data_IF_647750180622
#
_entry.id   IF_647750180622
#
_cell.length_a   1.000
_cell.length_b   1.000
_cell.length_c   1.000
_cell.angle_alpha   90.00
_cell.angle_beta   90.00
_cell.angle_gamma   90.00
#
_symmetry.space_group_name_H-M   'P 1'
#
loop_
_entity.id
_entity.type
_entity.pdbx_description
1 polymer ?
#
# COMPACT_ATOMS: atom_id res chain seq x y z
N UNK A 1 2.61 26.80 -2.92
CA UNK A 1 2.73 26.11 -3.80
C UNK A 1 2.13 24.80 -3.54
N UNK A 2 1.77 24.34 -4.61
CA UNK A 2 0.98 23.04 -4.42
C UNK A 2 2.11 21.94 -4.62
N UNK A 3 1.87 21.08 -3.28
CA UNK A 3 3.10 20.08 -3.06
C UNK A 3 1.87 18.72 -4.27
N UNK A 4 2.49 18.63 -5.09
CA UNK A 4 1.92 17.37 -5.66
C UNK A 4 2.09 15.95 -5.21
N UNK A 5 1.54 15.42 -4.44
CA UNK A 5 1.86 14.32 -4.25
C UNK A 5 1.49 12.90 -5.11
N UNK A 6 2.51 12.10 -5.58
CA UNK A 6 1.80 10.93 -6.55
C UNK A 6 1.83 10.03 -5.39
N UNK A 7 0.69 9.53 -5.70
CA UNK A 7 0.12 8.03 -5.07
C UNK A 7 -0.20 7.09 -6.33
N UNK A 8 0.73 5.85 -6.03
CA UNK A 8 1.10 4.76 -7.18
C UNK A 8 0.11 3.94 -6.73
N UNK A 9 -1.01 3.08 -7.37
CA UNK A 9 -1.59 1.77 -6.78
C UNK A 9 -0.91 0.19 -7.42
N UNK A 10 -0.62 -0.64 -6.96
CA UNK A 10 -0.27 -1.95 -6.41
C UNK A 10 -1.66 -2.94 -6.28
N UNK A 11 -2.14 -3.90 -7.44
CA UNK A 11 -3.10 -4.63 -7.09
C UNK A 11 -2.26 -5.83 -6.85
N UNK A 12 -1.84 -6.39 -5.70
CA UNK A 12 -1.43 -7.41 -5.11
C UNK A 12 -2.77 -8.66 -5.09
N UNK A 13 -2.91 -10.45 -5.39
CA UNK A 13 -3.73 -11.05 -4.91
C UNK A 13 -3.08 -11.96 -3.33
N UNK A 14 -3.52 -12.17 -2.59
CA UNK A 14 -3.26 -12.97 -1.68
C UNK A 14 -4.10 -14.39 -1.68
N UNK A 15 -3.71 -15.33 -1.87
CA UNK A 15 -4.13 -16.89 -1.51
C UNK A 15 -4.17 -17.31 -0.32
N UNK A 16 -4.78 -17.23 0.45
CA UNK A 16 -4.79 -18.25 1.70
C UNK A 16 -6.11 -18.59 1.99
N UNK A 17 -6.17 -19.93 1.87
CA UNK A 17 -7.44 -20.64 2.61
C UNK A 17 -7.31 -21.06 3.68
N UNK A 18 -8.97 -20.95 4.32
CA UNK A 18 -8.67 -21.47 5.76
C UNK A 18 -9.98 -22.35 5.67
N UNK A 19 -10.64 -23.29 6.32
CA UNK A 19 -12.07 -23.58 6.17
C UNK A 19 -13.14 -23.15 7.65
N UNK A 20 -13.83 -22.62 7.73
CA UNK A 20 -14.61 -21.87 8.54
C UNK A 20 -15.09 -22.64 9.41
N UNK A 21 -14.77 -21.38 10.45
CA UNK A 21 -15.64 -21.28 11.88
C UNK A 21 -16.29 -20.10 12.00
N UNK A 22 -18.07 -20.34 12.18
CA UNK A 22 -18.74 -19.25 12.39
C UNK A 22 -18.73 -19.15 13.64
N UNK A 23 -17.91 -17.76 13.94
CA UNK A 23 -18.01 -17.07 15.14
C UNK A 23 -19.17 -16.18 15.14
N UNK A 24 -19.57 -15.66 16.33
CA UNK A 24 -21.17 -14.89 16.51
C UNK A 24 -20.39 -13.34 16.39
N UNK A 25 -20.86 -12.29 15.40
CA UNK A 25 -20.75 -11.10 14.78
C UNK A 25 -20.27 -10.34 16.44
N UNK A 26 -19.02 -10.27 16.98
CA UNK A 26 -19.25 -9.75 18.29
C UNK A 26 -18.63 -8.19 16.80
N UNK A 27 -18.89 -7.25 17.19
CA UNK A 27 -17.92 -5.95 16.21
C UNK A 27 -17.09 -5.96 17.00
N UNK A 28 -15.78 -6.53 15.99
CA UNK A 28 -14.95 -6.62 15.78
C UNK A 28 -14.62 -4.67 16.04
N UNK A 29 -13.83 -3.94 17.03
CA UNK A 29 -13.31 -2.64 16.80
C UNK A 29 -12.44 -3.04 16.37
N UNK A 30 -11.99 -2.58 14.79
CA UNK A 30 -11.16 -2.18 14.28
C UNK A 30 -10.26 -1.00 14.71
N UNK A 31 -8.53 -2.20 14.33
CA UNK A 31 -7.38 -1.70 15.38
C UNK A 31 -6.98 -0.58 14.23
N UNK A 32 -7.89 0.65 14.29
CA UNK A 32 -7.13 1.69 13.95
C UNK A 32 -5.68 2.18 14.09
N UNK A 33 -5.41 1.87 12.86
CA UNK A 33 -3.53 2.68 12.97
C UNK A 33 -3.14 3.70 13.30
N UNK A 34 -3.17 4.25 14.51
CA UNK A 34 -3.19 5.95 14.43
C UNK A 34 -1.52 6.78 13.19
N UNK A 35 -2.39 7.94 13.35
CA UNK A 35 -1.82 8.84 12.11
C UNK A 35 0.20 8.86 12.49
N UNK A 36 0.44 8.85 13.55
CA UNK A 36 1.63 8.78 14.20
C UNK A 36 2.08 7.16 14.13
N UNK A 37 1.58 6.56 14.31
CA UNK A 37 1.95 5.41 13.64
C UNK A 37 2.02 4.93 12.28
N UNK A 38 1.24 5.29 11.29
CA UNK A 38 1.37 5.21 9.63
C UNK A 38 2.70 6.09 9.84
N UNK A 39 3.06 7.46 10.05
CA UNK A 39 4.10 7.87 9.65
C UNK A 39 5.24 7.47 10.57
N UNK A 40 5.30 7.27 11.36
CA UNK A 40 6.80 6.43 11.90
C UNK A 40 6.72 4.76 11.16
N UNK A 41 5.76 4.07 10.65
CA UNK A 41 6.16 3.15 9.73
C UNK A 41 6.45 2.76 8.86
N UNK A 42 6.14 4.68 7.83
CA UNK A 42 6.57 5.01 6.43
C UNK A 42 7.64 6.03 6.74
N UNK A 43 8.00 5.94 7.37
CA UNK A 43 9.45 7.29 7.73
C UNK A 43 10.91 6.10 7.54
N UNK A 44 11.59 6.82 6.83
CA UNK A 44 12.96 5.67 6.91
C UNK A 44 13.63 5.39 7.46
N UNK A 45 13.60 3.78 8.18
CA UNK A 45 14.86 3.85 9.08
C UNK A 45 16.30 4.01 8.99
N UNK A 46 16.50 4.96 10.03
CA UNK A 46 17.98 5.11 9.94
C UNK A 46 18.68 3.77 10.97
N UNK A 47 19.34 2.73 10.39
CA UNK A 47 19.74 1.80 11.19
C UNK A 47 21.16 2.32 11.44
N UNK A 48 21.56 2.71 13.42
CA UNK A 48 22.44 2.93 13.69
C UNK A 48 23.35 1.64 13.51
N UNK A 49 23.68 0.44 13.17
CA UNK A 49 24.40 -0.54 12.80
C UNK A 49 25.14 -0.59 11.49
N UNK A 50 26.06 -1.74 11.48
CA UNK A 50 27.16 -2.09 10.52
C UNK A 50 26.03 -3.17 10.09
N UNK A 51 25.64 -2.92 8.57
CA UNK A 51 24.59 -3.71 7.94
C UNK A 51 25.28 -4.02 6.56
N UNK A 52 25.50 -5.13 6.38
CA UNK A 52 26.31 -5.60 5.29
C UNK A 52 25.82 -5.33 3.91
N UNK A 53 24.58 -5.67 4.07
CA UNK A 53 23.74 -5.49 2.97
C UNK A 53 22.96 -4.23 2.23
N UNK A 54 23.18 -3.39 3.27
CA UNK A 54 23.01 -1.60 3.23
C UNK A 54 23.38 -1.60 2.14
N UNK A 55 24.24 -1.52 1.16
CA UNK A 55 24.67 -1.20 -0.19
C UNK A 55 23.36 -1.86 -1.54
N UNK A 56 23.36 -2.75 -0.64
CA UNK A 56 22.60 -3.30 -1.94
C UNK A 56 21.00 -3.27 -2.04
N UNK A 57 20.83 -3.17 -0.34
CA UNK A 57 19.26 -2.62 -0.73
C UNK A 57 18.47 -0.71 -0.91
N UNK A 58 20.14 -0.03 -0.87
CA UNK A 58 20.22 1.24 -1.47
C UNK A 58 20.22 1.13 -2.77
N UNK A 59 21.06 0.43 -3.89
CA UNK A 59 20.84 -0.01 -5.35
C UNK A 59 19.19 -0.09 -5.71
N UNK A 60 18.85 -1.18 -4.70
CA UNK A 60 17.50 -1.61 -5.21
C UNK A 60 16.27 -0.23 -4.95
N UNK A 61 16.66 0.44 -3.44
CA UNK A 61 16.03 1.57 -3.52
C UNK A 61 16.18 2.51 -4.50
N UNK A 62 17.20 2.86 -4.96
CA UNK A 62 17.75 3.80 -6.13
C UNK A 62 16.52 3.47 -7.24
N UNK A 63 17.07 1.88 -7.96
CA UNK A 63 16.01 1.37 -8.87
C UNK A 63 14.33 1.87 -8.65
N UNK A 64 13.80 1.26 -7.39
CA UNK A 64 12.72 1.23 -7.41
C UNK A 64 11.93 2.76 -7.77
N UNK A 65 13.19 3.80 -6.97
CA UNK A 65 12.71 5.02 -6.88
C UNK A 65 12.87 5.69 -8.03
N UNK A 66 13.69 5.51 -9.29
CA UNK A 66 13.79 5.38 -10.71
C UNK A 66 12.53 5.47 -11.39
N UNK A 67 12.25 4.18 -11.27
CA UNK A 67 10.94 3.82 -11.81
C UNK A 67 9.48 4.16 -11.24
N UNK A 68 9.54 4.70 -10.10
CA UNK A 68 8.33 5.32 -9.52
C UNK A 68 8.72 6.55 -10.42
N UNK A 69 9.54 7.67 -10.54
CA UNK A 69 9.28 8.49 -11.21
C UNK A 69 9.37 8.97 -12.65
N UNK A 70 10.19 7.66 -13.44
CA UNK A 70 8.93 7.64 -14.58
C UNK A 70 7.57 7.08 -14.84
N UNK A 71 7.17 6.49 -13.64
CA UNK A 71 5.49 6.32 -13.90
C UNK A 71 4.63 7.71 -13.57
N UNK A 72 5.92 8.95 -13.21
CA UNK A 72 5.07 9.98 -12.23
C UNK A 72 5.31 10.74 -13.15
N UNK A 73 6.29 10.38 -14.42
CA UNK A 73 6.90 11.81 -15.62
C UNK A 73 5.33 11.25 -16.54
N UNK A 74 5.15 9.80 -16.30
CA UNK A 74 4.31 9.23 -17.76
C UNK A 74 2.95 9.52 -17.02
N UNK A 75 2.81 10.00 -15.92
CA UNK A 75 1.24 10.51 -15.10
C UNK A 75 0.58 8.80 -15.05
N UNK A 76 1.43 8.13 -14.42
CA UNK A 76 0.83 6.58 -14.54
C UNK A 76 0.42 6.54 -13.11
N UNK A 77 -1.24 6.68 -12.98
CA UNK A 77 -1.77 6.61 -11.70
C UNK A 77 -1.89 4.84 -11.39
N UNK A 78 -2.13 3.91 -11.92
CA UNK A 78 -1.93 2.45 -11.80
C UNK A 78 -0.94 1.78 -12.56
N UNK A 79 -0.30 1.15 -11.68
CA UNK A 79 1.03 0.35 -12.20
C UNK A 79 0.68 -0.79 -13.59
N UNK A 80 1.22 -0.23 -14.81
CA UNK A 80 0.72 -1.83 -15.68
C UNK A 80 1.69 -3.25 -15.40
N UNK A 81 0.19 -3.93 -16.30
CA UNK A 81 0.11 -4.94 -15.55
C UNK A 81 1.97 -5.87 -15.45
N UNK A 82 2.64 -5.43 -16.63
CA UNK A 82 3.86 -5.96 -17.06
C UNK A 82 4.76 -5.20 -16.36
N UNK A 83 4.48 -4.21 -15.67
CA UNK A 83 5.67 -3.57 -14.24
C UNK A 83 5.74 -4.20 -13.24
N UNK A 84 4.78 -4.64 -12.26
CA UNK A 84 4.09 -5.28 -10.84
C UNK A 84 4.68 -6.13 -10.76
N UNK A 85 5.30 -6.84 -11.15
CA UNK A 85 6.04 -7.96 -10.77
C UNK A 85 7.24 -7.18 -10.29
N UNK A 86 8.19 -6.80 -11.21
CA UNK A 86 9.17 -6.03 -11.17
C UNK A 86 9.44 -4.65 -9.79
N UNK A 87 8.68 -4.09 -9.68
CA UNK A 87 8.10 -3.30 -8.53
C UNK A 87 7.83 -4.12 -7.27
N UNK A 88 7.12 -5.36 -7.36
CA UNK A 88 6.99 -5.68 -6.25
C UNK A 88 7.96 -6.61 -5.58
N UNK A 89 8.74 -7.10 -6.41
CA UNK A 89 10.40 -7.54 -6.07
C UNK A 89 11.33 -6.20 -5.79
N UNK A 90 11.16 -5.18 -6.54
CA UNK A 90 11.77 -4.33 -6.17
C UNK A 90 11.54 -4.28 -4.37
N UNK A 91 10.06 -3.25 -4.08
CA UNK A 91 9.81 -3.27 -2.72
C UNK A 91 10.39 -4.07 -1.74
N UNK A 92 9.97 -5.47 -1.94
CA UNK A 92 10.69 -6.54 -1.47
C UNK A 92 12.38 -6.46 -0.93
N UNK A 93 12.62 -6.38 -2.05
CA UNK A 93 14.39 -6.85 -1.67
C UNK A 93 14.94 -5.36 -1.51
N UNK A 94 14.35 -4.12 -1.61
CA UNK A 94 14.88 -3.03 -0.76
C UNK A 94 14.46 -2.73 0.69
N UNK A 95 13.57 -3.52 1.04
CA UNK A 95 12.83 -3.77 2.64
C UNK A 95 12.33 -2.53 2.64
N UNK A 96 11.64 -1.81 1.39
CA UNK A 96 11.31 -0.19 2.04
C UNK A 96 9.82 -0.38 3.19
N UNK A 97 9.87 1.20 3.53
CA UNK A 97 9.03 1.09 4.99
C UNK A 97 7.64 1.25 4.21
N UNK A 98 6.88 0.36 5.28
CA UNK A 98 5.45 -0.94 4.78
C UNK A 98 4.44 -0.36 6.01
N UNK A 99 3.23 0.18 5.99
CA UNK A 99 2.40 0.14 6.85
C UNK A 99 1.21 -0.55 5.95
N UNK A 100 0.76 -1.86 6.46
CA UNK A 100 -0.91 -2.47 6.44
C UNK A 100 -1.93 -1.27 7.48
N UNK A 101 -2.81 -0.39 6.32
CA UNK A 101 -4.35 -0.09 6.55
C UNK A 101 -5.16 -1.04 6.37
N UNK A 102 -5.90 -1.50 7.36
CA UNK A 102 -7.27 -2.29 7.00
C UNK A 102 -8.33 -1.09 6.80
N UNK A 103 -8.80 -1.13 5.45
CA UNK A 103 -10.11 -0.40 4.79
C UNK A 103 -11.16 -1.65 4.32
N UNK A 104 -12.16 -1.22 4.50
CA UNK A 104 -13.62 -2.22 4.60
C UNK A 104 -14.37 -1.52 3.40
N UNK A 105 -14.18 -2.36 2.66
CA UNK A 105 -15.06 -2.17 1.38
C UNK A 105 -16.66 -3.23 1.22
N UNK A 106 -17.61 -2.24 0.66
CA UNK A 106 -18.53 -3.49 0.57
C UNK A 106 -18.51 -4.42 -0.57
N UNK A 107 -19.52 -5.46 -0.02
CA UNK A 107 -19.27 -6.82 -0.81
C UNK A 107 -19.23 -6.59 -2.50
N UNK A 108 -18.04 -7.43 -3.22
CA UNK A 108 -18.10 -7.19 -4.05
C UNK A 108 -17.78 -5.80 -4.81
N UNK A 109 -17.47 -5.14 -4.31
CA UNK A 109 -17.27 -3.24 -4.17
C UNK A 109 -15.85 -2.48 -4.19
N UNK A 110 -15.95 -1.52 -4.69
CA UNK A 110 -14.97 -0.84 -4.81
C UNK A 110 -15.22 0.87 -3.42
N UNK A 111 -16.92 0.60 -3.34
CA UNK A 111 -17.10 1.26 -2.27
C UNK A 111 -16.77 1.08 -0.68
N UNK A 112 -16.45 2.26 -0.50
CA UNK A 112 -16.14 2.19 1.10
C UNK A 112 -16.90 2.79 1.75
N UNK A 113 -16.84 1.10 2.71
CA UNK A 113 -17.68 1.38 4.24
C UNK A 113 -17.62 2.43 5.22
N UNK A 114 -18.50 2.96 5.61
CA UNK A 114 -18.99 4.13 6.47
C UNK A 114 -17.54 3.75 7.41
N UNK A 115 -17.60 2.76 8.18
CA UNK A 115 -17.12 2.01 9.32
C UNK A 115 -15.30 2.37 8.69
N UNK A 116 -14.86 2.53 7.34
CA UNK A 116 -13.21 2.45 7.39
C UNK A 116 -12.91 4.32 7.43
N UNK A 117 -14.00 4.83 7.43
CA UNK A 117 -13.85 6.35 7.67
C UNK A 117 -12.70 6.84 8.73
N UNK A 118 -13.04 6.34 9.62
CA UNK A 118 -11.55 6.51 10.82
C UNK A 118 -10.14 5.70 10.24
N UNK A 119 -10.08 4.70 9.84
CA UNK A 119 -8.63 4.87 9.19
C UNK A 119 -8.25 5.35 8.32
N UNK A 120 -8.99 5.79 7.49
CA UNK A 120 -8.88 6.90 6.04
C UNK A 120 -8.55 7.99 6.47
N UNK A 121 -9.04 8.54 7.53
CA UNK A 121 -9.07 9.65 8.21
C UNK A 121 -7.39 9.84 8.69
N UNK A 122 -7.37 8.69 9.50
CA UNK A 122 -5.74 8.51 10.07
C UNK A 122 -4.99 8.53 9.03
N UNK A 123 -4.98 7.78 7.65
CA UNK A 123 -4.17 7.51 6.98
C UNK A 123 -3.88 8.90 5.92
N UNK A 124 -4.67 9.50 6.21
CA UNK A 124 -5.14 11.29 5.53
C UNK A 124 -3.98 12.02 6.24
N UNK A 125 -4.32 12.45 7.82
CA UNK A 125 -3.42 12.60 8.44
C UNK A 125 -2.25 12.46 8.63
N UNK A 126 -1.62 11.31 8.23
CA UNK A 126 -0.51 10.49 8.32
C UNK A 126 0.35 10.69 6.89
N UNK A 127 0.28 10.71 5.83
CA UNK A 127 0.57 11.06 4.46
C UNK A 127 0.17 12.43 4.28
N UNK A 128 -0.23 13.54 5.12
CA UNK A 128 -0.31 14.87 5.64
C UNK A 128 0.91 15.19 6.26
N UNK A 129 1.68 14.56 7.32
CA UNK A 129 2.59 15.00 7.84
C UNK A 129 3.86 15.57 7.04
N UNK A 130 4.40 16.54 7.69
CA UNK A 130 5.91 16.96 7.09
C UNK A 130 6.75 16.35 6.63
N UNK A 131 7.03 15.37 7.85
CA UNK A 131 7.94 14.05 7.73
C UNK A 131 7.77 13.28 6.42
N UNK A 132 6.72 13.02 5.71
CA UNK A 132 6.43 12.41 4.66
C UNK A 132 6.43 13.13 3.50
N UNK A 133 6.68 14.54 3.70
CA UNK A 133 6.54 15.54 2.48
C UNK A 133 7.29 15.25 1.69
N UNK A 134 7.30 15.54 0.14
CA UNK A 134 7.70 14.90 -0.96
C UNK A 134 8.41 13.57 -1.24
N UNK A 135 7.36 12.29 -0.27
CA UNK A 135 7.39 10.96 -0.69
C UNK A 135 6.50 10.82 -1.92
N UNK A 136 6.74 9.42 -2.36
CA UNK A 136 6.21 8.88 -3.50
C UNK A 136 5.42 7.23 -2.62
N UNK A 137 4.33 7.54 -3.21
CA UNK A 137 3.73 6.38 -1.85
C UNK A 137 3.02 5.10 -2.60
N UNK A 138 2.83 4.26 -2.41
CA UNK A 138 2.64 2.51 -3.12
C UNK A 138 1.53 2.32 -2.45
N UNK A 139 0.16 2.19 -3.13
CA UNK A 139 -0.77 1.69 -1.98
C UNK A 139 -0.93 0.36 -3.20
N UNK A 140 -1.26 -0.99 -1.71
CA UNK A 140 -1.62 -2.27 -2.42
C UNK A 140 -3.04 -2.53 -2.26
N UNK A 141 -3.78 -2.58 -3.08
CA UNK A 141 -5.63 -3.38 -2.85
C UNK A 141 -5.32 -5.15 -2.69
N UNK A 142 -6.22 -5.16 -2.02
CA UNK A 142 -6.21 -6.90 -1.63
C UNK A 142 -7.54 -7.08 -1.98
N UNK A 143 -7.95 -8.39 -2.81
CA UNK A 143 -9.08 -9.25 -2.69
C UNK A 143 -9.24 -10.32 -2.37
N UNK A 144 -10.28 -11.33 -1.96
CA UNK A 144 -10.12 -12.16 -1.64
C UNK A 144 -10.00 -13.18 -2.73
N UNK A 145 -9.90 -14.86 -2.18
CA UNK A 145 -9.42 -15.40 -3.68
C UNK A 145 -10.50 -16.04 -4.32
N UNK A 146 -12.00 -15.57 -3.90
CA UNK A 146 -13.28 -15.92 -4.58
C UNK A 146 -13.10 -15.22 -6.20
N UNK A 147 -14.00 -15.56 -7.20
CA UNK A 147 -13.50 -15.11 -8.41
C UNK A 147 -12.28 -15.40 -9.25
N UNK A 148 -12.44 -15.16 -10.62
CA UNK A 148 -11.15 -15.49 -11.54
C UNK A 148 -10.00 -13.93 -11.18
N UNK A 149 -8.86 -14.65 -11.41
CA UNK A 149 -7.46 -13.48 -11.21
C UNK A 149 -7.78 -12.54 -11.64
N UNK A 150 -8.34 -12.20 -13.13
CA UNK A 150 -8.63 -11.15 -14.15
C UNK A 150 -9.49 -10.07 -13.24
N UNK A 151 -10.79 -10.96 -12.67
CA UNK A 151 -11.86 -9.70 -11.72
C UNK A 151 -10.85 -9.38 -10.72
N UNK A 152 -10.28 -9.91 -9.98
CA UNK A 152 -9.77 -9.60 -8.15
C UNK A 152 -8.89 -8.72 -8.81
N UNK A 153 -8.23 -8.69 -10.01
CA UNK A 153 -7.18 -8.01 -9.92
C UNK A 153 -7.70 -6.40 -10.62
N UNK A 154 -8.74 -6.55 -11.40
CA UNK A 154 -9.54 -5.35 -11.48
C UNK A 154 -10.26 -4.80 -10.44
N UNK A 155 -11.08 -5.47 -9.67
CA UNK A 155 -11.31 -5.38 -8.38
C UNK A 155 -10.15 -4.54 -7.30
N UNK A 156 -9.26 -5.18 -7.29
CA UNK A 156 -8.29 -4.64 -6.10
C UNK A 156 -7.66 -3.29 -6.79
N UNK A 157 -6.91 -3.16 -8.23
CA UNK A 157 -7.26 -1.89 -8.51
C UNK A 157 -8.45 -0.86 -8.16
N UNK A 158 -9.36 -1.46 -8.60
CA UNK A 158 -10.22 -0.17 -8.39
C UNK A 158 -10.53 0.31 -7.07
N UNK A 159 -10.21 -0.64 -5.78
CA UNK A 159 -10.09 -0.47 -4.84
C UNK A 159 -8.85 0.78 -3.77
N UNK A 160 -7.47 0.17 -4.73
CA UNK A 160 -6.55 1.00 -4.45
C UNK A 160 -6.41 2.39 -5.34
N UNK A 161 -7.36 2.94 -5.85
CA UNK A 161 -7.68 3.97 -6.40
C UNK A 161 -9.16 5.21 -5.96
N UNK A 162 -9.49 3.87 -5.13
CA UNK A 162 -10.69 5.06 -4.19
C UNK A 162 -9.97 6.03 -2.93
#
# INVERSE_FOLDING_TARGET
>A
MRFSRSILAIAAMAALGFPGLVLPLAAQAQDVKSADAIVKGLAPVKTRGFDPLAPEREAKQQELNAKLREFKTRQIEVIPREDRDQVAKLVEESKSPNVDVQILFAFDSAEILPEARPALDELGKALSDPKLSGGTFLIAGHTDAKGSDAYNLALSQRRAAR
#
